data_IF_567553499625
#
_entry.id   IF_567553499625
#
_cell.length_a   1.000
_cell.length_b   1.000
_cell.length_c   1.000
_cell.angle_alpha   90.00
_cell.angle_beta   90.00
_cell.angle_gamma   90.00
#
_symmetry.space_group_name_H-M   'P 1'
#
loop_
_entity.id
_entity.type
_entity.pdbx_description
1 polymer ?
#
# COMPACT_ATOMS: atom_id res chain seq x y z
N UNK A 1 11.22 16.65 -2.95
CA UNK A 1 10.70 17.76 -2.75
C UNK A 1 8.47 16.65 -2.33
N UNK A 2 8.33 16.83 -1.48
CA UNK A 2 7.20 16.58 -0.94
C UNK A 2 6.04 17.65 -2.16
N UNK A 3 4.97 16.44 -2.30
CA UNK A 3 3.90 16.84 -3.74
C UNK A 3 3.01 17.14 -2.12
N UNK A 4 2.06 18.62 -2.45
CA UNK A 4 0.93 18.82 -2.05
C UNK A 4 -0.56 18.06 -2.78
N UNK A 5 -1.30 17.79 -2.36
CA UNK A 5 -2.66 17.60 -3.15
C UNK A 5 -3.70 17.96 -2.64
N UNK A 6 -4.59 18.39 -2.84
CA UNK A 6 -5.58 18.87 -2.26
C UNK A 6 -6.94 18.72 -3.24
N UNK A 7 -7.86 18.08 -2.34
CA UNK A 7 -9.19 17.17 -2.93
C UNK A 7 -10.18 17.51 -2.30
N UNK A 8 -11.27 17.96 -2.76
CA UNK A 8 -12.99 18.46 -2.61
C UNK A 8 -13.44 17.29 -2.33
N UNK A 9 -13.84 17.07 -1.33
CA UNK A 9 -14.51 16.00 -1.12
C UNK A 9 -16.17 16.11 -1.14
N UNK A 10 -17.06 15.28 -1.84
CA UNK A 10 -18.56 15.43 -1.65
C UNK A 10 -18.75 15.12 0.05
N UNK A 11 -19.42 15.54 0.60
CA UNK A 11 -19.98 15.59 2.01
C UNK A 11 -20.30 14.24 2.52
N UNK A 12 -20.73 13.11 1.94
CA UNK A 12 -21.28 12.19 1.99
C UNK A 12 -19.87 11.46 1.83
N UNK A 13 -18.88 11.89 1.63
CA UNK A 13 -17.61 10.43 0.76
C UNK A 13 -16.50 11.49 2.45
N UNK A 14 -16.69 12.48 2.73
CA UNK A 14 -15.96 12.99 3.62
C UNK A 14 -16.91 12.40 5.04
N UNK A 15 -17.28 12.30 5.12
CA UNK A 15 -18.66 11.57 6.80
C UNK A 15 -18.04 10.04 6.46
N UNK A 16 -17.82 9.44 5.87
CA UNK A 16 -17.38 8.30 5.90
C UNK A 16 -16.18 8.26 5.97
N UNK A 17 -15.18 8.80 5.63
CA UNK A 17 -14.12 8.73 5.82
C UNK A 17 -13.63 8.95 7.54
N UNK A 18 -14.90 9.94 7.59
CA UNK A 18 -14.46 10.74 9.55
C UNK A 18 -14.72 9.63 10.41
N UNK A 19 -15.63 8.72 9.74
CA UNK A 19 -15.99 7.60 10.79
C UNK A 19 -15.01 6.00 10.69
N UNK A 20 -13.81 6.24 9.39
CA UNK A 20 -12.83 5.75 9.43
C UNK A 20 -11.66 5.82 10.52
N UNK A 21 -11.08 7.29 10.55
CA UNK A 21 -9.93 7.95 10.63
C UNK A 21 -10.47 8.97 11.61
N UNK A 22 -9.83 9.90 12.61
CA UNK A 22 -9.84 11.11 12.92
C UNK A 22 -8.57 11.54 11.87
N UNK A 23 -7.66 10.98 11.60
CA UNK A 23 -6.59 11.81 10.64
C UNK A 23 -6.60 11.20 9.29
N UNK A 24 -7.37 12.33 8.32
CA UNK A 24 -7.84 12.01 6.97
C UNK A 24 -7.12 12.71 6.19
N UNK A 25 -5.87 13.19 6.72
CA UNK A 25 -4.66 13.15 5.75
C UNK A 25 -3.87 11.69 5.48
N UNK A 26 -3.42 11.26 6.72
CA UNK A 26 -3.12 9.95 6.92
C UNK A 26 -4.10 8.83 6.19
N UNK A 27 -4.57 8.85 6.23
CA UNK A 27 -5.41 7.56 5.99
C UNK A 27 -5.90 8.02 4.42
N UNK A 28 -6.14 9.18 3.75
CA UNK A 28 -5.54 9.40 2.44
C UNK A 28 -4.33 8.98 2.08
N UNK A 29 -3.50 9.44 2.43
CA UNK A 29 -2.43 8.91 2.15
C UNK A 29 -2.07 7.43 1.99
N UNK A 30 -2.65 7.05 2.96
CA UNK A 30 -2.47 5.23 3.47
C UNK A 30 -3.49 4.33 2.07
N UNK A 31 -4.56 4.75 2.09
CA UNK A 31 -5.47 4.37 0.72
C UNK A 31 -4.52 4.53 -0.79
N UNK A 32 -4.09 5.66 -0.90
CA UNK A 32 -3.61 5.94 -1.86
C UNK A 32 -2.37 5.41 -2.22
N UNK A 33 -1.30 5.40 -1.19
CA UNK A 33 0.22 4.26 -1.53
C UNK A 33 -0.42 2.76 -1.42
N UNK A 34 -1.51 2.26 -1.00
CA UNK A 34 -1.77 1.24 -0.88
C UNK A 34 -2.60 0.72 -1.92
N UNK A 35 -3.75 1.65 -2.99
CA UNK A 35 -3.96 1.92 -4.55
C UNK A 35 -3.06 1.45 -5.08
N UNK A 36 -1.65 2.61 -5.98
CA UNK A 36 -0.31 2.01 -6.58
C UNK A 36 0.22 1.00 -6.34
N UNK A 37 0.12 0.64 -4.89
CA UNK A 37 0.59 -0.83 -4.78
C UNK A 37 0.22 -1.98 -5.23
N UNK A 38 -1.10 -2.12 -5.28
CA UNK A 38 -2.05 -3.23 -5.60
C UNK A 38 -2.15 -3.14 -7.44
N UNK A 39 -1.97 -1.83 -7.81
CA UNK A 39 -2.20 -1.49 -9.03
C UNK A 39 -0.90 -1.87 -9.75
N UNK A 40 0.20 -2.20 -8.90
CA UNK A 40 1.82 -2.72 -9.51
C UNK A 40 2.47 -1.61 -10.19
N UNK A 41 2.60 -0.12 -9.16
CA UNK A 41 3.06 1.02 -9.68
C UNK A 41 3.89 0.90 -8.29
N UNK A 42 4.16 0.59 -7.38
CA UNK A 42 4.82 0.33 -6.11
C UNK A 42 5.13 -1.18 -5.77
N UNK A 43 6.38 -1.02 -5.92
CA UNK A 43 6.83 -2.34 -4.86
C UNK A 43 6.49 -2.41 -3.50
N UNK A 44 6.58 -3.18 -2.74
CA UNK A 44 5.92 -3.42 -1.31
C UNK A 44 7.30 -2.63 -0.76
N UNK A 45 8.41 -2.22 -1.17
CA UNK A 45 9.12 -2.11 -0.25
C UNK A 45 9.05 0.14 -0.62
N UNK A 46 8.84 -0.04 -1.86
CA UNK A 46 8.25 1.23 -1.98
C UNK A 46 7.19 1.79 -0.90
N UNK A 47 6.41 1.53 -1.30
CA UNK A 47 5.08 1.73 -0.61
C UNK A 47 5.52 1.50 1.34
N UNK A 48 6.52 0.65 1.67
CA UNK A 48 6.86 0.69 3.41
C UNK A 48 7.29 2.23 3.41
N UNK A 49 8.31 1.97 2.55
CA UNK A 49 9.15 3.29 2.73
C UNK A 49 8.24 4.69 2.66
N UNK A 50 7.36 4.91 1.90
CA UNK A 50 6.54 5.73 1.64
C UNK A 50 5.45 6.31 2.72
N UNK A 51 5.15 5.00 3.87
CA UNK A 51 4.22 4.86 4.48
C UNK A 51 5.08 5.33 6.09
N UNK A 52 6.37 4.95 6.09
CA UNK A 52 7.19 5.22 7.00
C UNK A 52 6.93 3.69 7.78
N UNK A 53 6.57 2.51 7.39
CA UNK A 53 6.09 1.30 8.16
C UNK A 53 7.51 0.36 7.93
N UNK A 54 7.62 0.38 9.48
CA UNK A 54 8.97 -0.40 9.76
C UNK A 54 9.07 -2.05 9.27
N UNK A 55 8.26 -3.03 8.88
CA UNK A 55 8.22 -4.18 8.64
C UNK A 55 7.06 -4.48 7.59
N UNK A 56 7.31 -5.79 7.11
CA UNK A 56 6.24 -6.45 5.89
C UNK A 56 5.19 -6.76 6.70
N UNK A 57 5.07 -7.43 8.06
CA UNK A 57 3.82 -7.44 8.78
C UNK A 57 3.19 -6.61 8.95
N UNK A 58 3.25 -5.23 9.38
CA UNK A 58 2.19 -4.11 9.43
C UNK A 58 2.14 -3.44 8.15
N UNK A 59 2.65 -3.93 7.12
CA UNK A 59 1.89 -3.49 6.17
C UNK A 59 1.20 -4.40 5.28
N UNK A 60 1.17 -5.95 5.94
CA UNK A 60 -0.09 -6.45 5.50
C UNK A 60 -1.03 -6.40 6.27
N UNK A 61 -1.12 -5.83 7.58
CA UNK A 61 -2.05 -5.89 8.31
C UNK A 61 -2.96 -4.40 8.00
N UNK A 62 -2.05 -3.59 7.47
CA UNK A 62 -2.56 -2.54 6.52
C UNK A 62 -3.44 -2.71 5.48
N UNK A 63 -2.89 -3.65 4.48
CA UNK A 63 -3.54 -4.03 3.58
C UNK A 63 -4.74 -4.91 3.41
N UNK A 64 -5.03 -5.30 5.08
CA UNK A 64 -5.97 -6.41 5.27
C UNK A 64 -6.78 -5.00 5.74
N UNK A 65 -6.64 -4.17 6.72
CA UNK A 65 -7.19 -3.36 7.19
C UNK A 65 -8.06 -2.28 6.12
N UNK A 66 -7.59 -2.17 4.92
CA UNK A 66 -8.25 -1.75 3.95
C UNK A 66 -9.17 -2.58 2.91
N UNK A 67 -9.32 -3.68 3.66
CA UNK A 67 -9.85 -4.49 2.35
C UNK A 67 -9.41 -5.00 1.02
N UNK A 68 -7.74 -4.18 1.01
CA UNK A 68 -7.11 -4.47 -0.20
C UNK A 68 -6.41 -5.98 -0.47
N UNK A 69 -6.96 -6.35 -1.41
CA UNK A 69 -6.25 -7.87 -1.93
C UNK A 69 -5.55 -7.60 -3.32
N UNK A 70 -4.16 -7.47 -3.13
CA UNK A 70 -3.49 -7.15 -4.40
C UNK A 70 -3.93 -8.72 -5.65
N UNK A 71 -4.51 -8.34 -6.23
CA UNK A 71 -4.34 -9.47 -7.32
C UNK A 71 -3.23 -9.54 -8.48
N UNK A 72 -2.55 -10.74 -7.39
CA UNK A 72 -0.75 -11.05 -8.19
C UNK A 72 -1.12 -11.33 -9.71
N UNK A 73 -0.60 -11.28 -10.86
CA UNK A 73 -0.09 -11.55 -11.72
C UNK A 73 0.84 -12.53 -11.74
N UNK A 74 0.35 -13.93 -12.84
CA UNK A 74 1.11 -14.99 -12.75
C UNK A 74 2.63 -14.28 -12.79
N UNK A 75 3.21 -13.61 -14.08
CA UNK A 75 4.38 -12.97 -14.25
C UNK A 75 5.23 -12.55 -12.81
N UNK A 76 4.60 -12.06 -12.08
CA UNK A 76 4.87 -11.14 -10.53
C UNK A 76 4.96 -12.04 -9.56
N UNK A 77 4.34 -13.78 -9.60
CA UNK A 77 4.47 -14.42 -8.90
C UNK A 77 5.81 -15.63 -9.50
N UNK A 78 5.91 -15.82 -10.57
CA UNK A 78 7.12 -16.11 -11.19
C UNK A 78 8.40 -15.31 -10.19
N UNK A 79 8.31 -13.83 -10.94
CA UNK A 79 9.76 -12.91 -10.29
C UNK A 79 10.09 -13.61 -8.97
N UNK A 80 8.98 -13.50 -8.23
CA UNK A 80 9.13 -13.66 -6.71
C UNK A 80 9.69 -14.97 -6.02
N UNK A 81 9.55 -15.99 -6.97
CA UNK A 81 10.10 -17.13 -6.67
C UNK A 81 11.31 -17.38 -7.17
N UNK A 82 11.63 -17.00 -8.02
CA UNK A 82 13.43 -16.22 -8.66
C UNK A 82 13.96 -15.62 -8.13
N UNK A 83 13.25 -14.76 -6.95
CA UNK A 83 14.19 -13.87 -6.06
C UNK A 83 14.49 -14.63 -5.03
N UNK A 84 13.00 -15.64 -4.48
CA UNK A 84 13.80 -16.29 -3.35
C UNK A 84 14.69 -17.83 -3.62
N UNK A 85 14.51 -18.60 -5.16
CA UNK A 85 15.07 -19.53 -5.37
C UNK A 85 17.01 -18.77 -5.63
N UNK A 86 17.10 -17.63 -5.70
CA UNK A 86 18.38 -17.08 -6.20
C UNK A 86 18.90 -16.80 -4.60
N UNK A 87 18.31 -16.28 -3.77
CA UNK A 87 18.98 -16.17 -1.91
C UNK A 87 19.11 -17.53 -1.71
N UNK A 88 18.11 -18.54 -1.73
CA UNK A 88 18.46 -19.49 -1.39
C UNK A 88 19.77 -20.04 -1.84
N UNK A 89 20.43 -20.10 -3.46
CA UNK A 89 20.85 -20.95 -3.61
C UNK A 89 22.55 -20.44 -3.15
N UNK A 90 22.51 -18.73 -2.31
CA UNK A 90 23.43 -18.03 -1.55
C UNK A 90 24.07 -18.23 -0.67
N UNK A 91 22.85 -18.97 -0.05
CA UNK A 91 23.35 -19.50 1.54
C UNK A 91 24.07 -20.54 1.88
#
# INVERSE_FOLDING_TARGET
>A
MPVEIAIQLPDDAAAKLREQSHDLPRLGLEKLICSLYRDGQLSQVEAMHDLGIPSRLAFEQLLTRHHLHRDWSAEEVDAEFAALDSLHARA
#
